data_IF_490614102224
#
_entry.id   IF_490614102224
#
_cell.length_a   1.000
_cell.length_b   1.000
_cell.length_c   1.000
_cell.angle_alpha   90.00
_cell.angle_beta   90.00
_cell.angle_gamma   90.00
#
_symmetry.space_group_name_H-M   'P 1'
#
loop_
_entity.id
_entity.type
_entity.pdbx_description
1 polymer ?
#
# COMPACT_ATOMS: atom_id res chain seq x y z
N UNK A 1 12.85 20.28 4.48
CA UNK A 1 10.76 20.11 4.54
C UNK A 1 10.24 19.05 4.96
N UNK A 2 9.60 18.83 5.91
CA UNK A 2 8.90 17.80 7.10
C UNK A 2 8.33 17.08 5.81
N UNK A 3 8.41 15.80 5.72
CA UNK A 3 7.82 15.03 4.56
C UNK A 3 6.02 14.89 5.92
N UNK A 4 5.17 15.07 5.37
CA UNK A 4 3.99 14.76 5.75
C UNK A 4 3.54 13.57 5.13
N UNK A 5 4.15 12.29 5.90
CA UNK A 5 3.49 10.90 4.80
C UNK A 5 1.51 10.95 5.01
N UNK A 6 0.96 10.34 4.44
CA UNK A 6 -0.32 9.85 4.56
C UNK A 6 -0.64 9.06 5.63
N UNK A 7 -1.85 8.78 6.29
CA UNK A 7 -2.31 8.14 7.51
C UNK A 7 -2.36 6.29 6.58
N UNK A 8 -2.56 6.44 5.49
CA UNK A 8 -2.57 4.85 4.71
C UNK A 8 -1.30 4.16 4.76
N UNK A 9 0.10 5.29 4.50
CA UNK A 9 1.37 4.92 4.67
C UNK A 9 2.15 3.51 5.45
N UNK A 10 1.60 4.07 6.81
CA UNK A 10 2.28 3.00 7.80
C UNK A 10 1.27 1.88 8.15
N UNK A 11 0.22 2.04 7.14
CA UNK A 11 -0.58 0.30 7.26
C UNK A 11 0.00 -0.20 5.57
N UNK A 12 0.47 0.44 4.78
CA UNK A 12 0.89 -0.30 3.54
C UNK A 12 2.34 -0.77 4.01
N UNK A 13 3.15 0.02 4.68
CA UNK A 13 4.71 -0.16 4.97
C UNK A 13 4.42 -1.75 6.12
N UNK A 14 3.24 -1.70 6.81
CA UNK A 14 3.57 -2.86 7.33
C UNK A 14 2.80 -4.44 6.89
N UNK A 15 1.52 -4.21 6.19
CA UNK A 15 1.45 -4.96 5.02
C UNK A 15 2.41 -5.83 4.08
N UNK A 16 3.06 -5.02 3.59
CA UNK A 16 4.32 -4.76 2.59
C UNK A 16 5.36 -6.06 3.75
N UNK A 17 5.81 -5.66 5.05
CA UNK A 17 6.69 -6.61 5.84
C UNK A 17 5.99 -7.87 5.82
N UNK A 18 4.46 -7.96 6.31
CA UNK A 18 4.01 -8.92 6.35
C UNK A 18 4.22 -10.22 5.41
N UNK A 19 3.89 -9.30 4.50
CA UNK A 19 4.17 -10.36 2.70
C UNK A 19 5.38 -10.32 2.98
N UNK A 20 6.43 -9.86 3.14
CA UNK A 20 7.82 -10.28 2.57
C UNK A 20 7.82 -11.19 3.95
N UNK A 21 7.49 -10.99 4.93
CA UNK A 21 7.59 -11.99 6.29
C UNK A 21 7.58 -13.65 5.87
N UNK A 22 6.25 -13.47 5.06
CA UNK A 22 5.49 -14.40 5.14
C UNK A 22 6.21 -15.24 3.78
N UNK A 23 6.75 -14.80 2.76
CA UNK A 23 6.95 -15.61 1.20
C UNK A 23 8.34 -15.69 2.01
N UNK A 24 9.17 -15.09 3.02
CA UNK A 24 10.48 -15.63 3.11
C UNK A 24 10.11 -17.51 3.97
N UNK A 25 9.63 -17.15 5.13
CA UNK A 25 9.62 -18.07 6.05
C UNK A 25 8.76 -19.23 5.22
N UNK A 26 7.78 -19.20 4.45
CA UNK A 26 7.63 -20.57 3.75
C UNK A 26 8.16 -21.31 3.10
N UNK A 27 9.03 -20.61 2.33
CA UNK A 27 10.24 -20.83 1.32
C UNK A 27 11.17 -21.13 1.98
N UNK A 28 11.63 -20.54 3.01
CA UNK A 28 12.63 -21.40 3.86
C UNK A 28 14.25 -20.89 3.38
N UNK A 29 13.16 -19.27 3.18
CA UNK A 29 14.69 -18.69 2.17
C UNK A 29 15.79 -17.79 3.48
N UNK A 30 17.19 -18.07 3.55
CA UNK A 30 17.44 -17.19 4.50
C UNK A 30 18.06 -16.16 3.85
N UNK A 31 17.48 -15.32 4.36
CA UNK A 31 17.80 -13.77 4.01
C UNK A 31 18.32 -12.91 5.08
N UNK A 32 18.91 -13.43 6.33
CA UNK A 32 19.54 -12.76 7.44
C UNK A 32 21.10 -12.23 7.18
N UNK A 33 21.63 -13.05 6.65
CA UNK A 33 23.02 -13.02 5.71
C UNK A 33 23.12 -12.39 4.40
N UNK A 34 22.42 -12.34 3.83
CA UNK A 34 22.52 -12.22 2.18
C UNK A 34 22.59 -11.09 2.03
N UNK A 35 23.57 -10.32 1.48
CA UNK A 35 23.22 -8.65 0.70
C UNK A 35 22.39 -7.91 0.43
N UNK A 36 21.45 -9.32 -0.20
CA UNK A 36 19.90 -8.87 -0.91
C UNK A 36 19.14 -7.73 0.35
N UNK A 37 19.14 -8.13 1.36
CA UNK A 37 18.61 -8.32 2.93
C UNK A 37 18.48 -6.33 2.54
N UNK A 38 19.36 -5.78 2.34
CA UNK A 38 19.62 -4.19 2.45
C UNK A 38 18.50 -3.92 1.22
N UNK A 39 18.90 -4.67 -0.39
CA UNK A 39 18.28 -4.64 -1.39
C UNK A 39 16.37 -4.26 -1.18
N UNK A 40 16.20 -5.29 -0.74
CA UNK A 40 14.53 -5.56 -0.22
C UNK A 40 14.14 -4.37 0.07
N UNK A 41 14.47 -4.05 1.91
CA UNK A 41 14.15 -3.62 2.76
C UNK A 41 14.14 -1.78 1.55
N UNK A 42 15.25 -1.35 0.54
CA UNK A 42 15.61 -0.38 -0.09
C UNK A 42 14.35 -0.41 -1.06
N UNK A 43 13.95 -1.67 -1.84
CA UNK A 43 13.29 -1.59 -2.82
C UNK A 43 11.84 -1.76 -2.19
N UNK A 44 11.61 -1.76 -0.68
CA UNK A 44 10.17 -1.60 0.07
C UNK A 44 9.72 -0.66 0.35
N UNK A 45 10.91 0.41 0.43
CA UNK A 45 10.58 2.02 0.72
C UNK A 45 10.45 2.46 -0.84
N UNK A 46 11.36 2.25 -1.95
CA UNK A 46 10.82 3.02 -3.06
C UNK A 46 9.40 2.57 -3.43
N UNK A 47 8.86 1.55 -3.22
CA UNK A 47 7.37 1.16 -3.56
C UNK A 47 6.51 1.94 -3.07
N UNK A 48 7.13 1.92 -1.48
CA UNK A 48 5.97 2.94 -0.74
C UNK A 48 5.87 4.32 -1.15
N UNK A 49 7.31 4.80 -1.31
CA UNK A 49 7.44 6.14 -1.58
C UNK A 49 6.70 6.77 -3.31
N UNK A 50 7.12 5.81 -4.47
CA UNK A 50 6.67 5.94 -5.17
C UNK A 50 4.65 6.03 -5.27
N UNK A 51 4.21 5.15 -4.41
CA UNK A 51 3.22 5.10 -4.21
C UNK A 51 2.84 6.39 -3.43
N UNK A 52 3.23 7.10 -2.55
CA UNK A 52 2.93 8.32 -1.81
C UNK A 52 2.76 9.45 -2.86
N UNK A 53 4.18 9.35 -3.91
CA UNK A 53 3.85 10.57 -4.98
C UNK A 53 2.96 10.36 -5.83
N UNK A 54 2.06 9.21 -6.34
CA UNK A 54 0.96 9.19 -7.36
C UNK A 54 -0.40 9.69 -6.30
N UNK A 55 -0.13 9.18 -4.96
CA UNK A 55 -1.24 9.66 -4.07
C UNK A 55 -1.26 11.06 -4.27
N UNK A 56 0.32 12.08 -4.11
CA UNK A 56 0.11 13.27 -4.41
C UNK A 56 -0.38 13.99 -5.98
N UNK A 57 0.47 13.23 -6.62
CA UNK A 57 0.57 13.83 -8.16
C UNK A 57 -1.58 13.69 -8.25
N UNK A 58 -2.09 13.01 -7.89
CA UNK A 58 -3.76 13.25 -8.17
C UNK A 58 -4.12 14.53 -7.48
N UNK A 59 -4.95 15.04 -8.33
CA UNK A 59 -5.78 16.48 -7.94
C UNK A 59 -6.38 15.78 -6.72
N UNK A 60 -6.80 16.64 -5.72
CA UNK A 60 -7.82 16.84 -5.00
C UNK A 60 -9.05 16.65 -5.29
N UNK A 61 -9.40 17.38 -6.14
CA UNK A 61 -10.55 16.66 -6.95
C UNK A 61 -11.35 15.87 -7.00
N UNK A 62 -10.23 15.25 -8.36
CA UNK A 62 -10.05 13.73 -8.43
C UNK A 62 -9.98 12.76 -7.36
N UNK A 63 -9.26 13.08 -6.68
CA UNK A 63 -9.46 12.09 -5.07
C UNK A 63 -10.91 11.90 -5.00
N UNK A 64 -11.60 13.39 -4.47
CA UNK A 64 -13.03 13.19 -4.02
C UNK A 64 -14.00 12.81 -4.88
N UNK A 65 -13.73 12.75 -6.33
CA UNK A 65 -14.52 11.97 -6.97
C UNK A 65 -14.65 10.79 -7.08
N UNK A 66 -13.17 10.10 -7.21
CA UNK A 66 -13.08 8.36 -6.90
C UNK A 66 -13.21 8.12 -5.47
N UNK A 67 -13.65 8.71 -4.33
CA UNK A 67 -13.84 8.44 -3.19
C UNK A 67 -15.61 8.15 -2.79
N UNK A 68 -16.28 9.25 -3.79
CA UNK A 68 -17.50 9.42 -4.21
C UNK A 68 -17.84 8.18 -4.67
N UNK A 69 -17.38 8.11 -5.87
CA UNK A 69 -17.88 6.84 -6.95
C UNK A 69 -17.66 5.33 -6.11
N UNK A 70 -16.61 5.28 -5.06
CA UNK A 70 -16.20 4.03 -4.65
C UNK A 70 -17.56 3.67 -3.24
N UNK A 71 -17.68 4.69 -2.75
CA UNK A 71 -19.02 4.79 -2.07
C UNK A 71 -20.24 4.55 -2.85
N UNK A 72 -20.60 5.36 -4.03
CA UNK A 72 -22.07 4.99 -4.41
C UNK A 72 -21.81 3.64 -4.75
N UNK A 73 -20.80 2.86 -5.38
CA UNK A 73 -20.59 1.41 -6.20
C UNK A 73 -20.85 0.33 -4.84
N UNK A 74 -20.08 0.85 -3.52
CA UNK A 74 -20.59 -0.09 -2.20
C UNK A 74 -22.05 0.06 -1.89
N UNK A 75 -22.57 0.84 -1.90
CA UNK A 75 -24.39 1.44 -1.37
C UNK A 75 -24.68 0.58 -2.77
N UNK A 76 -24.75 0.48 -3.88
CA UNK A 76 -25.45 -0.07 -4.61
C UNK A 76 -25.09 -1.70 -4.74
N UNK A 77 -23.67 -2.60 -4.77
CA UNK A 77 -24.08 -3.64 -4.19
C UNK A 77 -24.24 -3.99 -3.11
N UNK A 78 -24.54 -3.44 -1.96
CA UNK A 78 -25.80 -3.87 -0.67
C UNK A 78 -27.21 -3.86 -1.46
N UNK A 79 -27.44 -3.23 -1.98
CA UNK A 79 -28.93 -3.00 -2.45
C UNK A 79 -29.32 -4.05 -3.07
N UNK A 80 -28.28 -4.83 -3.96
CA UNK A 80 -28.51 -6.34 -4.34
C UNK A 80 -28.16 -7.54 -4.06
N UNK A 81 -27.85 -7.53 -3.22
CA UNK A 81 -27.60 -8.58 -1.72
C UNK A 81 -29.00 -8.55 -0.58
N UNK A 82 -29.56 -7.61 -0.76
CA UNK A 82 -31.22 -7.67 -0.23
C UNK A 82 -32.45 -7.68 -1.00
N UNK A 83 -32.25 -8.54 -1.73
CA UNK A 83 -33.20 -9.23 -3.02
C UNK A 83 -33.40 -10.56 -2.91
#
# INVERSE_FOLDING_TARGET
MMIVLPEWYTKARKKLDDCIDDIISKNQIDWTFSHDSASIKDSKEDILMTLVRIYESVDVEERERLRKFEKDMKKSLRKDKIK
#
